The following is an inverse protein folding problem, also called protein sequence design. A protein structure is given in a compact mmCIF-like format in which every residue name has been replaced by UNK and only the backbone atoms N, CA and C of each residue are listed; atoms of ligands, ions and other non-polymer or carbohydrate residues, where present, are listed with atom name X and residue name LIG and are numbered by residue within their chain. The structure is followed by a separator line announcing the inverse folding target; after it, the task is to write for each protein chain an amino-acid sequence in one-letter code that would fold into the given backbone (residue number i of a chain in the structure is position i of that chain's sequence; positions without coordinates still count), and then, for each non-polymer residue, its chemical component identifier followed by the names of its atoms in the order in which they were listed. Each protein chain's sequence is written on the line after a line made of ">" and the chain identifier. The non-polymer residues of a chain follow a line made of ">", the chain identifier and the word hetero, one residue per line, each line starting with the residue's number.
data_IF_198469557308
#
_entry.id   IF_198469557308
#
_cell.length_a   1.000
_cell.length_b   1.000
_cell.length_c   1.000
_cell.angle_alpha   90.00
_cell.angle_beta   90.00
_cell.angle_gamma   90.00
#
_symmetry.space_group_name_H-M   'P 1'
#
loop_
_entity.id
_entity.type
_entity.pdbx_description
1 polymer ?
#
# COMPACT_ATOMS: atom_id res chain seq x y z
N UNK A 1 26.56 -1.27 16.45
CA UNK A 1 28.03 -1.02 17.29
C UNK A 1 28.56 -2.86 17.74
N UNK A 2 29.85 -2.74 17.43
CA UNK A 2 30.51 -4.12 17.47
C UNK A 2 30.24 -4.73 18.54
N UNK A 3 30.22 -6.00 18.80
CA UNK A 3 29.86 -6.77 20.27
C UNK A 3 31.56 -6.33 21.04
N UNK A 4 31.54 -6.26 22.25
CA UNK A 4 32.77 -6.32 23.32
C UNK A 4 32.83 -7.53 23.84
N UNK A 5 34.11 -7.57 24.67
CA UNK A 5 34.21 -8.66 25.34
C UNK A 5 32.81 -8.54 27.13
N UNK A 6 32.53 -7.35 26.98
CA UNK A 6 31.92 -7.29 28.03
C UNK A 6 30.40 -7.74 27.99
N UNK A 7 29.85 -7.35 26.57
CA UNK A 7 28.96 -7.94 26.43
C UNK A 7 28.35 -9.56 26.15
N UNK A 8 29.36 -10.17 25.65
CA UNK A 8 29.57 -11.46 25.88
C UNK A 8 29.41 -12.01 27.08
N UNK A 9 30.30 -11.23 27.79
CA UNK A 9 29.88 -11.99 29.52
C UNK A 9 28.53 -11.67 30.05
N UNK A 10 28.15 -10.31 29.55
CA UNK A 10 27.06 -9.89 30.64
C UNK A 10 25.75 -10.93 29.78
N UNK A 11 26.04 -11.08 28.18
CA UNK A 11 25.07 -11.92 27.59
C UNK A 11 25.21 -13.63 28.20
N UNK A 12 26.25 -13.94 28.63
CA UNK A 12 26.21 -14.94 29.33
C UNK A 12 25.21 -15.65 30.47
N UNK A 13 25.84 -14.40 31.12
CA UNK A 13 24.95 -14.30 32.86
C UNK A 13 23.73 -14.03 32.38
N UNK A 14 23.07 -12.86 31.79
CA UNK A 14 22.07 -12.87 31.70
C UNK A 14 21.06 -13.75 31.07
N UNK A 15 21.70 -14.40 29.95
CA UNK A 15 20.55 -15.40 29.32
C UNK A 15 20.76 -16.95 29.97
N UNK A 16 21.96 -16.93 29.97
CA UNK A 16 22.38 -18.65 30.41
C UNK A 16 22.40 -19.04 31.47
N UNK A 17 22.93 -17.96 32.72
CA UNK A 17 22.44 -17.79 33.84
C UNK A 17 23.93 -18.35 34.25
N UNK A 18 25.35 -18.02 33.48
CA UNK A 18 26.57 -18.51 33.70
C UNK A 18 27.89 -17.55 32.95
N UNK A 19 29.19 -18.16 33.44
CA UNK A 19 29.93 -17.48 33.17
C UNK A 19 30.32 -18.35 32.02
N UNK A 20 30.91 -17.54 30.48
CA UNK A 20 31.81 -18.38 29.41
C UNK A 20 32.30 -19.23 29.77
N UNK A 21 32.73 -20.04 29.13
CA UNK A 21 33.93 -21.51 29.36
C UNK A 21 35.17 -21.17 29.65
N UNK A 22 35.42 -20.29 28.82
CA UNK A 22 36.99 -19.94 28.27
C UNK A 22 37.24 -18.21 27.48
N UNK A 23 38.06 -18.19 27.63
CA UNK A 23 38.34 -16.86 27.15
C UNK A 23 38.19 -17.36 25.00
N UNK A 24 38.81 -18.65 24.71
CA UNK A 24 38.60 -19.20 23.70
C UNK A 24 37.21 -18.94 23.12
N UNK A 25 36.19 -19.17 23.97
CA UNK A 25 34.43 -18.76 23.55
C UNK A 25 34.19 -17.21 23.10
N UNK A 26 34.41 -16.29 24.23
CA UNK A 26 34.39 -15.42 23.95
C UNK A 26 34.89 -14.63 22.28
N UNK A 27 35.92 -15.35 22.37
CA UNK A 27 36.51 -14.54 21.22
C UNK A 27 35.77 -15.12 20.04
N UNK A 28 35.54 -15.82 20.31
CA UNK A 28 34.39 -17.32 18.89
C UNK A 28 33.32 -16.18 18.73
N UNK A 29 32.89 -16.14 19.79
CA UNK A 29 31.55 -15.07 19.76
C UNK A 29 31.58 -13.95 19.04
N UNK A 30 32.65 -12.91 19.48
CA UNK A 30 32.98 -11.60 18.63
C UNK A 30 33.78 -11.74 17.65
N UNK A 31 34.27 -13.01 17.05
CA UNK A 31 35.04 -12.84 15.82
C UNK A 31 33.31 -13.20 14.63
N UNK A 32 32.50 -13.79 15.14
CA UNK A 32 31.28 -14.37 14.18
C UNK A 32 29.84 -13.09 14.38
N UNK A 33 29.99 -12.31 15.45
CA UNK A 33 28.87 -11.55 15.54
C UNK A 33 29.14 -10.34 16.21
N UNK A 34 28.53 -9.68 15.00
CA UNK A 34 28.78 -8.33 14.28
C UNK A 34 27.65 -7.04 15.03
N UNK A 35 26.89 -7.31 16.48
CA UNK A 35 26.10 -6.75 16.68
C UNK A 35 25.54 -7.36 18.32
N UNK A 36 24.91 -6.56 19.19
CA UNK A 36 24.47 -7.26 20.22
C UNK A 36 22.81 -7.97 20.20
N UNK A 37 22.48 -7.31 19.11
CA UNK A 37 21.45 -8.26 18.78
C UNK A 37 21.58 -9.51 18.24
N UNK A 38 22.47 -9.32 17.18
CA UNK A 38 22.98 -11.53 16.93
C UNK A 38 23.51 -12.42 18.35
N UNK A 39 24.32 -11.87 18.79
CA UNK A 39 24.77 -12.21 20.07
C UNK A 39 23.84 -12.70 21.24
N UNK A 40 22.19 -11.96 21.16
CA UNK A 40 21.08 -12.11 22.23
C UNK A 40 20.18 -13.41 21.17
N UNK A 41 20.34 -13.04 19.91
CA UNK A 41 20.07 -14.18 19.15
C UNK A 41 20.27 -15.24 19.34
N UNK A 42 21.34 -15.69 18.76
CA UNK A 42 22.64 -16.95 18.89
C UNK A 42 22.72 -17.78 20.33
N UNK A 43 22.47 -17.23 21.51
CA UNK A 43 22.12 -17.43 22.91
C UNK A 43 20.82 -18.05 23.23
N UNK A 44 19.71 -17.09 23.01
CA UNK A 44 18.21 -17.39 23.05
C UNK A 44 18.18 -18.90 22.16
N UNK A 45 18.86 -18.90 20.76
CA UNK A 45 18.42 -19.72 19.59
C UNK A 45 19.46 -21.04 20.30
N UNK A 46 19.85 -20.94 21.35
CA UNK A 46 21.10 -22.13 21.43
C UNK A 46 20.73 -23.45 22.36
N UNK A 47 21.32 -25.01 22.05
CA UNK A 47 20.58 -25.66 22.52
C UNK A 47 20.92 -25.61 23.96
N UNK A 48 21.47 -25.26 24.81
CA UNK A 48 21.70 -25.11 26.04
C UNK A 48 20.53 -24.04 26.57
N UNK A 49 20.33 -23.25 26.05
CA UNK A 49 18.90 -22.35 26.37
C UNK A 49 17.49 -22.96 26.12
N UNK A 50 17.27 -23.87 25.41
CA UNK A 50 16.37 -24.37 25.08
C UNK A 50 15.78 -25.54 26.48
N UNK A 51 16.94 -26.29 26.55
CA UNK A 51 17.28 -27.37 27.51
C UNK A 51 17.15 -26.91 29.10
N UNK A 52 16.97 -25.52 28.85
CA UNK A 52 17.26 -25.38 30.84
C UNK A 52 16.18 -24.25 30.86
N UNK A 53 16.02 -23.20 29.99
CA UNK A 53 14.07 -22.42 30.42
C UNK A 53 13.14 -22.86 30.96
N UNK A 54 12.70 -22.23 31.56
CA UNK A 54 11.30 -22.71 31.93
C UNK A 54 10.21 -22.32 30.48
N UNK A 55 8.97 -22.97 30.97
CA UNK A 55 8.17 -23.10 29.65
C UNK A 55 7.73 -21.39 29.51
N UNK A 56 7.60 -20.49 30.74
CA UNK A 56 7.27 -18.77 30.30
C UNK A 56 8.26 -18.00 29.37
N UNK A 57 9.79 -18.83 29.91
CA UNK A 57 10.84 -17.95 29.36
C UNK A 57 11.39 -18.56 28.05
N UNK A 58 10.55 -20.27 27.50
CA UNK A 58 10.88 -20.22 25.87
C UNK A 58 9.32 -19.86 25.45
N UNK A 59 8.13 -19.26 25.61
CA UNK A 59 7.24 -18.97 25.57
C UNK A 59 8.27 -17.48 25.48
N UNK A 60 8.15 -16.41 25.88
CA UNK A 60 8.80 -15.09 25.90
C UNK A 60 9.84 -15.24 24.75
N UNK A 61 10.67 -15.98 24.77
CA UNK A 61 11.88 -15.59 23.91
C UNK A 61 11.52 -15.97 22.70
N UNK A 62 10.29 -17.25 22.58
CA UNK A 62 9.96 -17.43 20.72
C UNK A 62 9.37 -15.90 20.40
N UNK A 63 8.25 -15.28 21.47
CA UNK A 63 7.74 -14.05 20.96
C UNK A 63 8.84 -12.98 20.76
N UNK A 64 9.58 -12.90 21.61
CA UNK A 64 10.77 -11.97 21.04
C UNK A 64 11.41 -12.04 19.43
N UNK A 65 11.92 -13.35 19.75
CA UNK A 65 12.28 -13.93 18.43
C UNK A 65 11.57 -13.60 16.90
N UNK A 66 10.43 -14.02 17.10
CA UNK A 66 8.77 -13.37 16.35
C UNK A 66 9.55 -11.92 15.92
N UNK A 67 8.93 -10.67 17.32
CA UNK A 67 9.27 -9.69 17.05
C UNK A 67 10.31 -8.92 16.58
N UNK A 68 11.76 -9.41 16.56
CA UNK A 68 12.57 -9.13 16.36
C UNK A 68 12.92 -9.37 14.97
N UNK A 69 12.49 -10.53 14.26
CA UNK A 69 12.52 -11.27 13.13
C UNK A 69 11.63 -10.19 12.58
N UNK A 70 9.88 -9.67 13.16
CA UNK A 70 9.88 -8.58 12.27
C UNK A 70 10.56 -7.38 12.11
N UNK A 71 10.97 -7.05 13.16
CA UNK A 71 12.08 -5.85 13.01
C UNK A 71 12.56 -5.77 11.78
N UNK A 72 13.55 -7.44 11.34
CA UNK A 72 14.50 -7.53 10.43
C UNK A 72 14.26 -7.65 8.69
N UNK A 73 13.02 -7.90 9.18
CA UNK A 73 12.49 -7.57 7.22
C UNK A 73 12.22 -6.33 7.27
N UNK A 74 12.29 -6.37 5.30
CA UNK A 74 12.14 -5.29 4.69
C UNK A 74 10.47 -4.66 4.93
N UNK A 75 10.36 -3.45 4.96
CA UNK A 75 8.56 -3.07 4.83
C UNK A 75 8.02 -3.56 3.98
N UNK A 76 6.70 -3.70 4.85
CA UNK A 76 5.89 -4.21 4.20
C UNK A 76 5.33 -3.70 3.20
N UNK A 77 5.09 -3.81 1.72
CA UNK A 77 4.93 -3.12 0.36
C UNK A 77 3.06 -2.96 0.72
N UNK A 78 2.38 -2.03 0.61
CA UNK A 78 0.97 -2.16 0.11
C UNK A 78 0.37 -1.37 -0.22
N UNK A 79 -0.15 -1.95 -1.50
CA UNK A 79 -0.26 -1.04 -2.94
C UNK A 79 -1.94 -1.11 -2.75
N UNK A 80 -2.26 0.49 -2.60
CA UNK A 80 -3.71 0.64 -2.33
C UNK A 80 -4.27 0.96 -3.49
N UNK A 81 -4.72 -0.09 -4.14
CA UNK A 81 -5.06 -0.02 -5.64
C UNK A 81 -6.65 1.16 -5.85
N UNK A 82 -6.41 1.77 -6.27
CA UNK A 82 -7.49 2.76 -6.58
C UNK A 82 -8.29 2.55 -8.03
N UNK A 83 -9.36 2.14 -8.15
CA UNK A 83 -10.10 1.55 -9.54
C UNK A 83 -9.98 3.06 -10.68
N UNK A 84 -9.21 2.38 -11.59
CA UNK A 84 -9.38 3.15 -12.95
C UNK A 84 -7.92 4.38 -12.94
N UNK A 85 -6.84 3.67 -12.14
CA UNK A 85 -5.79 4.50 -11.87
C UNK A 85 -4.71 3.76 -12.42
N UNK A 86 -4.71 3.45 -13.74
CA UNK A 86 -3.46 1.91 -13.69
C UNK A 86 -2.91 1.12 -12.72
N UNK A 87 -3.64 0.96 -11.33
CA UNK A 87 -3.48 0.31 -10.79
C UNK A 87 -3.21 -1.15 -10.86
N UNK A 88 -4.03 -1.82 -11.78
CA UNK A 88 -3.57 -2.90 -12.54
C UNK A 88 -2.36 -3.41 -13.53
N UNK A 89 -1.65 -2.75 -13.81
CA UNK A 89 -0.11 -2.13 -14.42
C UNK A 89 0.63 -2.40 -13.45
N UNK A 90 0.44 -1.59 -12.24
CA UNK A 90 1.20 -1.48 -10.75
C UNK A 90 1.04 -2.95 -10.18
N UNK A 91 -0.23 -3.54 -10.55
CA UNK A 91 -0.28 -5.26 -9.59
C UNK A 91 1.29 -5.68 -10.25
N UNK A 92 0.50 -6.08 -11.56
CA UNK A 92 1.75 -7.13 -12.32
C UNK A 92 3.20 -6.86 -11.97
N UNK A 93 3.97 -5.79 -12.04
CA UNK A 93 4.81 -5.25 -12.21
C UNK A 93 5.21 -5.07 -10.58
N UNK A 94 4.35 -5.28 -9.49
CA UNK A 94 5.01 -5.81 -7.75
C UNK A 94 4.74 -7.26 -8.08
N UNK A 95 3.40 -8.13 -8.54
CA UNK A 95 3.56 -9.26 -8.47
C UNK A 95 4.95 -9.63 -9.32
N UNK A 96 5.56 -9.52 -10.26
CA UNK A 96 6.73 -9.61 -11.01
C UNK A 96 7.73 -9.66 -10.05
N UNK A 97 8.13 -8.23 -9.21
CA UNK A 97 9.23 -8.31 -8.47
C UNK A 97 8.88 -9.27 -6.74
N UNK A 98 7.73 -9.34 -6.34
CA UNK A 98 7.18 -10.55 -5.41
C UNK A 98 6.84 -11.86 -5.84
N UNK A 99 7.74 -12.07 -6.78
CA UNK A 99 7.09 -13.55 -7.23
C UNK A 99 7.29 -14.75 -6.57
N UNK A 100 8.21 -14.69 -5.59
CA UNK A 100 8.51 -15.86 -4.91
C UNK A 100 8.56 -15.26 -3.07
N UNK A 101 7.93 -14.00 -2.62
CA UNK A 101 7.70 -13.50 -1.85
C UNK A 101 6.09 -13.48 -0.89
N UNK A 102 5.85 -13.66 -0.06
CA UNK A 102 4.91 -14.01 0.91
C UNK A 102 3.56 -12.72 0.40
N UNK A 103 2.77 -12.93 -0.20
CA UNK A 103 1.88 -11.68 -0.53
C UNK A 103 0.01 -11.98 -0.29
N UNK A 104 -0.66 -10.92 -0.05
CA UNK A 104 -2.12 -11.13 0.06
C UNK A 104 -2.36 -10.53 -0.88
N UNK A 105 -3.84 -10.79 -1.40
CA UNK A 105 -4.85 -9.97 -2.85
C UNK A 105 -5.74 -9.40 -1.71
N UNK A 106 -6.30 -8.30 -1.64
CA UNK A 106 -7.50 -8.12 -1.54
C UNK A 106 -9.11 -8.55 -2.18
N UNK A 107 -8.59 -8.41 -3.27
CA UNK A 107 -9.60 -9.22 -4.25
C UNK A 107 -9.87 -10.37 -4.40
N UNK A 108 -9.15 -11.33 -3.83
CA UNK A 108 -9.07 -12.87 -3.90
C UNK A 108 -9.67 -13.30 -2.46
N UNK A 109 -9.51 -12.83 -1.94
CA UNK A 109 -9.76 -13.02 -0.32
C UNK A 109 -11.20 -11.70 0.32
N UNK A 110 -11.98 -12.38 0.82
CA UNK A 110 -12.26 -11.40 1.93
C UNK A 110 -11.67 -10.97 3.09
N UNK A 111 -11.68 -9.80 3.37
CA UNK A 111 -10.69 -9.20 4.59
C UNK A 111 -11.11 -9.92 5.63
N UNK A 112 -12.01 -10.70 5.67
CA UNK A 112 -12.15 -11.61 6.94
C UNK A 112 -11.26 -12.65 7.23
N UNK A 113 -10.50 -13.21 6.03
CA UNK A 113 -10.22 -13.94 6.10
C UNK A 113 -8.37 -13.52 5.85
N UNK A 114 -8.31 -12.30 5.48
CA UNK A 114 -7.37 -11.14 6.10
C UNK A 114 -6.96 -11.15 8.35
N UNK A 115 -8.64 -11.12 8.72
CA UNK A 115 -8.24 -11.31 10.31
C UNK A 115 -8.37 -12.74 10.77
N UNK A 116 -8.57 -13.56 10.07
CA UNK A 116 -8.07 -15.03 10.39
C UNK A 116 -6.57 -15.31 10.68
N UNK A 117 -6.07 -14.73 9.96
CA UNK A 117 -4.35 -14.58 9.63
C UNK A 117 -3.80 -14.62 11.52
N UNK A 118 -3.23 -15.12 11.72
CA UNK A 118 -2.46 -14.87 12.80
C UNK A 118 -1.68 -13.35 12.99
N UNK A 119 -1.67 -12.87 14.00
CA UNK A 119 -0.48 -12.00 14.26
C UNK A 119 1.45 -12.10 13.78
N UNK A 120 1.19 -13.31 13.31
CA UNK A 120 2.60 -13.81 12.79
C UNK A 120 2.83 -14.31 11.51
N UNK A 121 1.56 -14.98 10.86
CA UNK A 121 1.64 -14.80 9.67
C UNK A 121 1.36 -13.37 8.83
N UNK A 122 0.81 -12.65 9.54
CA UNK A 122 0.65 -10.87 9.04
C UNK A 122 2.10 -10.43 8.88
N UNK A 123 2.80 -10.20 9.83
CA UNK A 123 4.58 -10.29 9.92
C UNK A 123 5.05 -10.91 8.43
N UNK A 124 5.20 -11.76 7.81
CA UNK A 124 5.70 -12.11 6.36
C UNK A 124 4.96 -11.35 5.61
N UNK A 125 4.21 -11.22 5.63
CA UNK A 125 3.61 -10.39 4.19
C UNK A 125 4.27 -9.70 3.88
N UNK A 126 5.08 -9.48 2.12
CA UNK A 126 6.02 -8.63 1.91
C UNK A 126 4.63 -7.90 1.40
N UNK A 127 4.10 -8.21 0.39
CA UNK A 127 3.45 -7.56 -0.57
C UNK A 127 1.97 -7.58 -0.30
N UNK A 128 0.82 -6.58 0.27
CA UNK A 128 -0.51 -6.57 0.08
C UNK A 128 -1.12 -5.44 -0.66
N UNK A 129 -1.99 -6.28 -1.42
CA UNK A 129 -2.76 -5.41 -2.70
C UNK A 129 -4.30 -5.65 -3.59
N UNK A 130 -4.76 -4.64 -3.50
CA UNK A 130 -6.18 -4.73 -4.11
C UNK A 130 -7.18 -3.46 -3.59
N UNK A 131 -8.24 -3.69 -3.82
CA UNK A 131 -9.12 -2.60 -3.62
C UNK A 131 -9.60 -2.37 -2.12
N UNK A 132 -8.75 -1.81 -1.57
CA UNK A 132 -9.05 -1.54 -0.07
C UNK A 132 -8.94 -0.27 0.25
N UNK A 133 -9.83 0.67 1.78
CA UNK A 133 -9.31 1.22 2.00
C UNK A 133 -7.76 1.52 3.25
N UNK A 134 -6.98 2.78 3.17
CA UNK A 134 -5.99 3.00 4.20
C UNK A 134 -6.12 2.14 5.43
N UNK A 135 -5.34 1.59 5.79
CA UNK A 135 -5.36 1.40 7.27
C UNK A 135 -5.20 -0.43 7.08
N UNK A 136 -5.05 -1.37 6.86
CA UNK A 136 -4.51 -2.40 7.02
C UNK A 136 -3.33 -2.20 7.59
N UNK A 137 -2.66 -1.60 7.42
CA UNK A 137 -1.29 -1.54 8.40
C UNK A 137 -1.13 -1.74 10.07
N UNK A 138 -2.21 -0.80 10.35
CA UNK A 138 -2.46 -0.95 12.00
C UNK A 138 -2.51 -2.78 12.19
N UNK A 139 -2.44 -3.49 11.66
CA UNK A 139 -2.67 -4.96 11.96
C UNK A 139 -1.70 -6.01 11.74
N UNK A 140 -0.37 -5.56 10.74
CA UNK A 140 1.34 -5.51 10.98
C UNK A 140 1.94 -5.09 11.20
N UNK A 141 2.19 -6.41 11.86
CA UNK A 141 3.42 -5.83 13.12
C UNK A 141 4.86 -5.48 12.69
N UNK A 142 4.66 -4.85 11.77
CA UNK A 142 6.26 -4.27 10.96
C UNK A 142 5.54 -2.82 10.62
N UNK A 143 7.31 -2.12 9.88
CA UNK A 143 7.41 -1.05 9.14
C UNK A 143 6.82 -1.43 7.65
N UNK A 144 6.27 -0.33 7.28
CA UNK A 144 5.36 -0.30 6.14
C UNK A 144 5.13 0.88 5.24
N UNK A 145 5.05 0.70 3.43
CA UNK A 145 5.28 1.47 2.51
C UNK A 145 3.77 1.39 1.96
N UNK A 146 3.04 2.51 2.17
CA UNK A 146 2.00 2.77 0.93
C UNK A 146 2.36 3.04 -0.52
N UNK A 147 2.52 2.37 -1.87
CA UNK A 147 1.85 2.70 -3.16
C UNK A 147 0.70 2.78 -3.46
N UNK A 148 0.33 4.01 -4.29
CA UNK A 148 -1.29 4.20 -4.83
C UNK A 148 -0.57 4.88 -6.24
N UNK A 149 -1.83 5.18 -7.10
CA UNK A 149 -1.72 5.42 -7.86
C UNK A 149 -2.92 7.12 -8.33
N UNK A 150 -2.99 7.94 -8.66
CA UNK A 150 -3.80 8.91 -9.08
C UNK A 150 -4.35 9.16 -10.55
N UNK A 151 -5.10 9.17 -10.88
CA UNK A 151 -5.71 10.09 -12.01
C UNK A 151 -6.65 11.30 -11.96
N UNK A 152 -6.68 12.29 -13.31
CA UNK A 152 -7.12 13.61 -13.13
C UNK A 152 -8.48 13.07 -12.84
N UNK A 153 -9.83 13.63 -11.78
CA UNK A 153 -10.92 12.73 -11.01
C UNK A 153 -11.56 12.46 -12.21
N UNK A 154 -12.18 13.27 -13.21
CA UNK A 154 -13.03 13.49 -14.33
C UNK A 154 -12.53 12.05 -15.22
N UNK A 155 -11.25 12.11 -15.37
CA UNK A 155 -10.59 10.87 -16.95
C UNK A 155 -10.94 9.80 -15.81
N UNK A 156 -11.06 9.68 -14.53
CA UNK A 156 -11.20 8.18 -14.00
C UNK A 156 -12.61 8.07 -13.82
N UNK A 157 -13.49 9.28 -13.54
CA UNK A 157 -15.00 8.59 -13.54
C UNK A 157 -15.40 7.95 -15.18
N UNK A 158 -14.87 8.95 -16.20
CA UNK A 158 -14.71 8.37 -17.49
C UNK A 158 -14.73 7.32 -17.74
N UNK A 159 -13.50 6.94 -17.22
CA UNK A 159 -12.97 5.78 -17.57
C UNK A 159 -13.59 4.49 -16.74
N UNK A 160 -14.22 4.42 -15.27
CA UNK A 160 -15.11 3.63 -14.94
C UNK A 160 -16.19 3.64 -15.34
N UNK A 161 -17.01 5.14 -16.23
CA UNK A 161 -18.13 4.77 -16.78
C UNK A 161 -18.12 3.94 -18.31
N UNK A 162 -16.76 3.94 -18.49
CA UNK A 162 -16.96 3.13 -19.71
C UNK A 162 -16.33 1.54 -19.31
N UNK A 163 -15.55 1.36 -18.44
CA UNK A 163 -15.66 -0.27 -17.74
C UNK A 163 -16.61 -0.50 -17.21
N UNK A 164 -17.68 -0.17 -16.74
CA UNK A 164 -18.64 -0.65 -16.25
C UNK A 164 -20.26 -0.97 -17.22
N UNK A 165 -19.84 -0.50 -18.34
CA UNK A 165 -20.94 -0.78 -19.76
C UNK A 165 -19.68 -1.80 -20.57
N UNK A 166 -18.58 -1.89 -20.22
CA UNK A 166 -17.98 -2.45 -21.37
C UNK A 166 -17.60 -4.34 -20.75
N UNK A 167 -17.34 -3.79 -19.16
CA UNK A 167 -17.27 -5.79 -18.78
C UNK A 167 -18.33 -6.35 -18.24
N UNK A 168 -18.44 -7.51 -18.83
CA UNK A 168 -19.55 -8.30 -18.57
C UNK A 168 -19.53 -9.14 -17.60
N UNK A 169 -18.82 -8.74 -16.82
CA UNK A 169 -18.64 -9.33 -15.08
C UNK A 169 -18.64 -8.63 -13.86
N UNK A 170 -19.01 -7.20 -14.45
CA UNK A 170 -19.37 -6.02 -13.83
C UNK A 170 -21.18 -6.30 -13.27
N UNK A 171 -21.54 -5.87 -12.02
CA UNK A 171 -22.77 -6.33 -11.70
C UNK A 171 -23.89 -5.04 -12.64
N UNK A 172 -23.38 -3.95 -12.69
CA UNK A 172 -23.76 -3.34 -13.76
C UNK A 172 -24.01 -3.46 -15.36
N UNK A 173 -23.42 -4.29 -15.91
CA UNK A 173 -23.42 -4.52 -17.05
C UNK A 173 -24.69 -5.11 -17.74
N UNK A 174 -24.63 -4.00 -18.76
CA UNK A 174 -26.19 -4.19 -19.60
C UNK A 174 -27.41 -2.89 -18.88
N UNK A 175 -26.96 -2.62 -17.86
CA UNK A 175 -27.45 -1.19 -17.23
C UNK A 175 -26.99 -0.17 -17.40
N UNK A 176 -25.51 0.05 -17.69
CA UNK A 176 -25.04 1.53 -18.06
C UNK A 176 -24.94 1.20 -19.40
N UNK A 177 -25.52 2.10 -20.01
CA UNK A 177 -24.70 2.07 -22.19
C UNK A 177 -24.09 2.77 -21.94
N UNK A 178 -22.55 2.92 -22.74
CA UNK A 178 -21.69 3.32 -22.59
C UNK A 178 -21.62 4.19 -23.79
N UNK A 179 -21.11 5.72 -24.11
CA UNK A 179 -20.65 6.43 -25.39
C UNK A 179 -21.18 7.78 -24.94
N UNK A 180 -20.23 8.74 -25.59
CA UNK A 180 -20.45 10.19 -25.06
C UNK A 180 -21.78 11.07 -24.63
N UNK A 181 -23.14 10.64 -25.36
CA UNK A 181 -23.85 10.99 -25.35
C UNK A 181 -24.82 10.41 -23.64
N UNK A 182 -24.34 9.16 -23.42
CA UNK A 182 -24.64 8.56 -22.42
C UNK A 182 -24.27 8.95 -21.14
N UNK A 183 -22.78 9.85 -21.07
CA UNK A 183 -22.33 9.94 -19.80
C UNK A 183 -23.03 10.85 -18.74
N UNK A 184 -23.74 11.91 -19.50
CA UNK A 184 -24.77 12.64 -18.62
C UNK A 184 -25.71 11.65 -17.48
N UNK A 185 -26.26 10.88 -18.37
CA UNK A 185 -27.49 9.94 -17.71
C UNK A 185 -26.69 9.35 -16.88
N UNK A 186 -25.42 8.67 -16.66
CA UNK A 186 -24.60 8.05 -16.00
C UNK A 186 -24.51 8.48 -14.86
N UNK A 187 -23.96 9.81 -14.56
CA UNK A 187 -23.81 10.85 -13.65
C UNK A 187 -25.47 10.80 -12.95
N UNK A 188 -26.49 11.29 -13.43
CA UNK A 188 -27.62 11.51 -13.17
C UNK A 188 -28.07 10.10 -12.10
N UNK A 189 -27.79 9.17 -12.72
CA UNK A 189 -28.15 7.41 -12.68
C UNK A 189 -27.23 7.64 -10.75
N UNK A 190 -26.15 7.82 -11.20
CA UNK A 190 -25.27 7.88 -9.63
C UNK A 190 -25.73 8.31 -8.26
N UNK A 191 -26.21 9.65 -8.42
CA UNK A 191 -27.23 10.61 -7.62
C UNK A 191 -27.92 9.60 -6.99
N UNK A 192 -29.14 8.71 -7.16
CA UNK A 192 -30.00 7.19 -6.60
C UNK A 192 -29.24 6.12 -6.83
N UNK A 193 -27.99 5.76 -6.89
CA UNK A 193 -27.19 4.30 -6.81
C UNK A 193 -26.17 4.22 -5.90
N UNK A 194 -26.29 4.13 -5.00
CA UNK A 194 -25.12 3.75 -3.81
C UNK A 194 -23.96 3.50 -4.32
N UNK A 195 -24.42 2.45 -5.15
CA UNK A 195 -22.73 1.19 -5.64
C UNK A 195 -21.92 1.79 -6.91
N UNK A 196 -22.61 2.83 -7.25
CA UNK A 196 -22.50 3.76 -8.66
C UNK A 196 -21.16 5.22 -7.28
N UNK A 197 -22.47 5.65 -7.00
CA UNK A 197 -21.82 7.12 -5.71
C UNK A 197 -20.64 6.55 -5.54
N UNK A 198 -20.53 5.79 -4.34
CA UNK A 198 -19.56 5.61 -4.11
C UNK A 198 -17.87 5.33 -4.87
N UNK A 199 -18.37 4.85 -5.95
CA UNK A 199 -17.15 4.84 -6.84
C UNK A 199 -16.71 6.08 -7.61
N UNK A 200 -17.55 7.05 -7.55
CA UNK A 200 -17.06 7.95 -8.27
C UNK A 200 -17.35 9.30 -7.66
N UNK A 201 -17.49 9.39 -6.74
CA UNK A 201 -17.82 10.15 -5.75
C UNK A 201 -16.48 10.31 -4.30
N UNK A 202 -15.15 11.25 -5.55
CA UNK A 202 -14.38 11.66 -4.11
C UNK A 202 -13.75 10.16 -3.76
N UNK A 203 -12.95 9.33 -4.76
CA UNK A 203 -13.21 7.94 -4.26
C UNK A 203 -11.88 7.77 -4.09
N UNK A 204 -11.07 8.69 -4.86
CA UNK A 204 -9.55 8.14 -4.87
C UNK A 204 -9.13 9.16 -3.12
N UNK A 205 -9.59 10.32 -2.79
CA UNK A 205 -9.74 11.09 -1.48
C UNK A 205 -9.95 10.27 -0.16
N UNK A 206 -11.32 9.16 -0.61
CA UNK A 206 -11.67 8.79 0.66
C UNK A 206 -11.17 7.22 0.79
N UNK A 207 -10.73 6.61 -0.14
CA UNK A 207 -9.69 5.73 -0.02
C UNK A 207 -8.81 5.85 0.70
N UNK A 208 -7.48 7.12 0.41
CA UNK A 208 -6.68 7.68 1.21
C UNK A 208 -6.89 7.90 2.72
N UNK A 209 -8.55 8.35 2.69
CA UNK A 209 -8.70 9.10 3.68
C UNK A 209 -9.26 7.60 4.70
N UNK A 210 -8.95 6.77 4.17
CA UNK A 210 -9.75 5.52 5.06
C UNK A 210 -11.24 5.37 5.46
N UNK A 211 -12.15 6.48 4.79
CA UNK A 211 -13.42 6.37 4.94
C UNK A 211 -14.45 6.34 3.51
N UNK A 212 -14.06 5.71 2.33
CA UNK A 212 -14.88 4.94 1.15
C UNK A 212 -15.86 3.89 1.65
N UNK A 213 -15.62 3.24 2.61
CA UNK A 213 -16.59 2.06 2.78
C UNK A 213 -18.17 3.14 3.98
N UNK A 214 -17.12 3.65 4.63
CA UNK A 214 -18.31 4.50 5.84
C UNK A 214 -18.86 5.67 5.53
N UNK A 215 -18.06 6.88 4.64
CA UNK A 215 -18.69 7.87 3.87
C UNK A 215 -19.03 8.97 5.30
N UNK A 216 -18.49 8.57 6.38
CA UNK A 216 -18.29 9.19 7.42
C UNK A 216 -17.88 10.88 7.16
N UNK A 217 -16.79 10.94 6.78
CA UNK A 217 -16.06 12.49 6.74
C UNK A 217 -16.88 13.35 6.31
N UNK A 218 -16.62 14.38 6.94
CA UNK A 218 -17.11 15.83 6.22
C UNK A 218 -15.98 15.89 4.64
N UNK A 219 -16.27 16.56 4.09
CA UNK A 219 -14.92 16.98 2.31
C UNK A 219 -14.22 17.67 3.11
N UNK A 220 -14.00 18.61 4.40
CA UNK A 220 -12.44 18.94 5.07
C UNK A 220 -11.96 18.23 5.47
N UNK A 221 -12.35 17.27 6.10
CA UNK A 221 -11.93 16.26 6.71
C UNK A 221 -11.31 15.20 6.08
N UNK A 222 -12.22 14.65 5.17
CA UNK A 222 -11.67 13.78 4.39
C UNK A 222 -10.32 14.76 3.36
N UNK A 223 -10.12 15.47 2.51
CA UNK A 223 -9.18 16.48 2.10
C UNK A 223 -8.10 16.53 3.23
N UNK A 224 -8.08 16.91 4.08
CA UNK A 224 -7.00 16.89 5.58
C UNK A 224 -6.13 15.47 5.75
N UNK A 225 -7.12 14.50 5.77
CA UNK A 225 -6.39 13.25 6.24
C UNK A 225 -5.87 12.69 5.13
N UNK A 226 -7.14 12.65 3.78
CA UNK A 226 -5.78 12.17 2.24
C UNK A 226 -4.54 12.74 2.02
N UNK A 227 -4.59 14.37 2.07
CA UNK A 227 -3.16 14.88 2.11
C UNK A 227 -2.29 14.41 3.22
N UNK A 228 -2.25 14.41 4.60
CA UNK A 228 -1.60 13.86 5.84
C UNK A 228 -1.16 13.09 5.62
N UNK A 229 -2.07 11.62 4.70
CA UNK A 229 -1.18 10.39 4.49
C UNK A 229 -0.24 10.11 3.29
N UNK A 230 -1.00 10.94 2.16
CA UNK A 230 -0.66 11.33 0.81
C UNK A 230 1.30 11.73 1.20
N UNK A 231 1.32 12.83 2.22
CA UNK A 231 2.43 13.20 2.22
C UNK A 231 3.37 12.98 3.30
N UNK A 232 3.02 11.25 3.55
CA UNK A 232 3.67 10.82 4.83
C UNK A 232 4.94 10.13 4.17
N UNK A 233 5.64 10.33 5.39
CA UNK A 233 7.26 9.61 4.51
C UNK A 233 7.42 8.44 3.76
N UNK A 234 6.17 7.29 4.54
CA UNK A 234 6.07 6.14 3.72
C UNK A 234 5.12 5.82 3.11
N UNK A 235 4.69 7.11 2.16
CA UNK A 235 4.11 6.90 0.97
C UNK A 235 4.48 7.26 -0.28
N UNK A 236 3.82 6.81 -0.80
CA UNK A 236 4.68 7.01 -2.55
C UNK A 236 3.74 6.53 -3.41
N UNK A 237 3.50 7.76 -3.89
CA UNK A 237 2.61 7.85 -5.02
C UNK A 237 2.96 8.56 -6.76
N UNK A 238 2.26 7.80 -7.81
CA UNK A 238 2.29 8.27 -9.34
C UNK A 238 1.08 8.91 -9.46
N UNK A 239 1.35 9.25 -10.80
CA UNK A 239 -0.14 9.69 -11.39
C UNK A 239 -0.04 9.02 -12.25
N UNK A 240 -1.08 8.65 -13.15
CA UNK A 240 -1.22 7.87 -14.21
C UNK A 240 -1.00 8.46 -15.82
N UNK A 241 -0.82 9.74 -15.76
CA UNK A 241 -0.18 10.28 -16.78
C UNK A 241 0.94 10.02 -16.75
N UNK A 242 1.84 10.18 -15.56
CA UNK A 242 3.23 10.05 -15.46
C UNK A 242 3.65 8.81 -15.16
N UNK A 243 3.03 7.49 -15.28
CA UNK A 243 3.13 6.26 -14.45
C UNK A 243 4.29 5.61 -15.36
N UNK A 244 5.05 5.86 -16.08
CA UNK A 244 6.55 5.41 -16.69
C UNK A 244 7.27 6.01 -15.49
N UNK A 245 6.97 7.30 -15.26
CA UNK A 245 8.39 8.31 -14.31
C UNK A 245 8.01 7.41 -12.95
N UNK A 246 6.82 7.23 -12.53
CA UNK A 246 6.28 6.51 -11.18
C UNK A 246 7.15 5.73 -10.88
N UNK A 247 7.04 4.73 -11.82
CA UNK A 247 7.90 3.66 -12.25
C UNK A 247 9.50 3.35 -12.08
N UNK A 248 9.89 4.47 -12.77
CA UNK A 248 11.24 4.56 -12.72
C UNK A 248 11.82 5.55 -10.92
N UNK A 249 10.89 6.09 -10.46
CA UNK A 249 10.89 6.15 -8.80
C UNK A 249 10.59 4.65 -8.12
N UNK A 250 10.02 3.75 -7.85
CA UNK A 250 9.93 2.54 -7.14
C UNK A 250 11.04 1.76 -7.64
N UNK A 251 11.60 1.85 -8.86
CA UNK A 251 12.62 0.84 -9.38
C UNK A 251 13.95 1.52 -8.39
N UNK A 252 14.03 3.21 -8.03
CA UNK A 252 15.19 3.50 -7.36
C UNK A 252 15.24 2.91 -6.08
N UNK A 253 13.87 2.70 -5.29
CA UNK A 253 13.42 2.50 -4.04
C UNK A 253 13.22 0.90 -4.06
N UNK A 254 13.43 -0.13 -5.17
CA UNK A 254 13.57 -1.20 -4.84
C UNK A 254 12.43 -2.00 -5.17
N UNK A 255 11.68 -1.21 -5.32
CA UNK A 255 10.19 -1.62 -5.13
C UNK A 255 9.23 -2.29 -6.46
N UNK A 256 10.26 -2.30 -7.52
CA UNK A 256 9.90 -3.02 -8.92
C UNK A 256 11.05 -3.36 -9.53
N UNK A 257 11.35 -4.32 -10.64
CA UNK A 257 12.32 -4.68 -11.00
C UNK A 257 12.58 -3.19 -12.24
N UNK A 258 13.01 -3.02 -13.13
CA UNK A 258 13.71 -2.53 -14.47
C UNK A 258 13.05 -2.49 -15.29
N UNK A 259 12.38 -1.64 -15.81
CA UNK A 259 11.15 -1.51 -16.87
C UNK A 259 11.48 -0.73 -18.16
N UNK A 260 12.01 -1.26 -19.00
CA UNK A 260 12.41 -0.95 -20.28
C UNK A 260 10.71 -0.15 -20.92
N UNK A 261 10.04 0.80 -20.51
CA UNK A 261 9.03 1.58 -21.60
C UNK A 261 7.93 1.47 -21.36
N UNK A 262 6.56 2.20 -21.04
CA UNK A 262 5.72 1.82 -20.69
C UNK A 262 4.90 2.67 -21.69
N UNK A 263 4.02 2.13 -22.60
CA UNK A 263 3.06 2.59 -23.59
C UNK A 263 2.28 3.43 -23.44
N UNK A 264 1.97 4.52 -23.54
CA UNK A 264 1.08 5.58 -23.38
C UNK A 264 -0.21 5.39 -24.24
N UNK A 265 -1.31 4.58 -23.35
CA UNK A 265 -2.54 4.57 -23.67
C UNK A 265 -3.40 5.26 -23.52
N UNK A 266 -3.40 7.14 -23.63
CA UNK A 266 -3.79 7.92 -23.38
C UNK A 266 -4.30 8.57 -24.38
N UNK A 267 -4.18 8.38 -25.67
CA UNK A 267 -4.56 9.31 -27.01
C UNK A 267 -5.82 9.00 -27.34
N UNK A 268 -6.49 7.93 -27.32
CA UNK A 268 -7.64 7.45 -27.73
C UNK A 268 -8.87 7.87 -27.28
N UNK A 269 -8.89 8.35 -25.62
CA UNK A 269 -9.96 8.13 -24.90
C UNK A 269 -10.50 9.53 -24.50
N UNK A 270 -9.01 10.72 -25.15
CA UNK A 270 -9.27 12.41 -24.50
C UNK A 270 -10.63 12.72 -25.33
N UNK A 271 -10.25 12.71 -27.11
CA UNK A 271 -11.80 13.45 -28.05
C UNK A 271 -12.86 12.63 -27.80
N UNK A 272 -12.96 11.47 -27.35
CA UNK A 272 -14.55 10.82 -26.56
C UNK A 272 -14.95 11.34 -24.99
N UNK A 273 -14.12 11.55 -24.35
CA UNK A 273 -14.42 12.58 -23.35
C UNK A 273 -15.04 13.69 -23.68
N UNK A 274 -13.84 14.56 -24.18
CA UNK A 274 -14.07 16.23 -24.53
C UNK A 274 -15.59 15.94 -25.11
N UNK A 275 -16.13 15.32 -26.15
CA UNK A 275 -17.70 15.05 -26.19
C UNK A 275 -18.36 14.63 -25.78
N UNK A 276 -18.10 13.68 -24.82
CA UNK A 276 -19.11 13.71 -23.57
C UNK A 276 -19.68 14.58 -22.48
N UNK A 277 -18.31 15.86 -22.39
CA UNK A 277 -18.28 16.60 -21.30
C UNK A 277 -18.70 18.07 -22.07
N UNK A 278 -18.98 18.29 -23.25
CA UNK A 278 -19.56 19.15 -24.11
C UNK A 278 -21.64 18.73 -24.16
N UNK A 279 -21.64 17.56 -24.04
CA UNK A 279 -22.82 17.29 -23.97
C UNK A 279 -23.17 17.39 -22.68
N UNK A 280 -23.14 17.26 -21.86
CA UNK A 280 -23.35 17.65 -20.41
C UNK A 280 -24.27 18.90 -20.31
N UNK A 281 -25.35 18.99 -19.58
CA UNK A 281 -26.57 20.13 -19.15
C UNK A 281 -25.84 20.69 -17.58
N UNK A 282 -26.19 21.82 -17.27
CA UNK A 282 -25.69 22.53 -15.91
C UNK A 282 -26.08 21.67 -14.62
N UNK A 283 -27.00 20.57 -14.51
CA UNK A 283 -27.12 19.50 -13.62
C UNK A 283 -25.58 18.58 -13.67
N UNK A 284 -25.90 18.09 -14.33
CA UNK A 284 -25.00 16.95 -14.86
C UNK A 284 -23.64 17.57 -14.78
N UNK A 285 -23.37 18.53 -15.10
CA UNK A 285 -21.68 19.38 -14.91
C UNK A 285 -21.47 19.17 -13.28
N UNK A 286 -22.82 19.88 -12.98
CA UNK A 286 -22.82 20.41 -11.14
C UNK A 286 -22.48 19.10 -10.35
N UNK A 287 -22.86 17.80 -10.74
CA UNK A 287 -23.00 16.27 -10.16
C UNK A 287 -21.20 16.55 -10.60
N UNK A 288 -20.64 16.58 -11.66
CA UNK A 288 -19.19 16.04 -11.61
C UNK A 288 -18.35 16.77 -10.98
N UNK A 289 -18.80 18.24 -10.66
CA UNK A 289 -18.11 19.37 -9.85
C UNK A 289 -18.15 18.82 -8.32
N UNK A 290 -18.86 18.27 -8.09
CA UNK A 290 -19.30 18.15 -6.35
C UNK A 290 -18.18 16.66 -6.24
N UNK A 291 -18.54 15.70 -7.22
CA UNK A 291 -17.76 14.37 -6.58
C UNK A 291 -16.58 14.09 -6.84
N UNK A 292 -15.63 15.43 -7.70
CA UNK A 292 -14.86 16.04 -8.44
C UNK A 292 -14.22 16.82 -6.84
N UNK A 293 -14.29 17.46 -6.35
CA UNK A 293 -14.14 18.39 -5.36
C UNK A 293 -12.99 18.21 -4.91
N UNK A 294 -12.93 17.15 -4.09
CA UNK A 294 -11.68 16.96 -2.78
C UNK A 294 -10.63 15.88 -3.84
N UNK A 295 -11.02 15.42 -4.76
CA UNK A 295 -10.47 14.45 -5.50
C UNK A 295 -9.19 15.15 -6.20
N UNK A 296 -9.94 16.72 -6.65
CA UNK A 296 -9.24 17.51 -7.78
C UNK A 296 -8.41 18.40 -7.09
N UNK A 297 -8.22 18.67 -5.34
CA UNK A 297 -7.88 19.53 -4.73
C UNK A 297 -5.97 18.64 -4.23
N UNK A 298 -6.71 17.16 -3.97
CA UNK A 298 -5.70 16.20 -3.75
C UNK A 298 -5.11 15.84 -5.05
N UNK A 299 -5.38 15.70 -5.94
CA UNK A 299 -4.49 15.48 -7.15
C UNK A 299 -3.46 16.97 -7.63
N UNK A 300 -4.18 18.07 -7.49
CA UNK A 300 -3.39 19.28 -8.02
C UNK A 300 -2.03 19.31 -6.80
N UNK A 301 -2.73 19.06 -5.51
CA UNK A 301 -1.47 18.73 -4.84
C UNK A 301 -0.19 18.26 -4.52
N UNK A 302 -0.63 16.96 -4.36
CA UNK A 302 -0.31 15.47 -5.16
C UNK A 302 0.94 16.22 -6.42
N UNK A 303 0.29 16.70 -7.74
CA UNK A 303 0.94 16.66 -8.93
C UNK A 303 1.95 18.00 -8.68
N UNK A 304 1.91 18.88 -7.95
CA UNK A 304 2.19 20.55 -7.38
C UNK A 304 3.30 19.65 -6.92
N UNK A 305 3.42 18.74 -5.79
CA UNK A 305 4.73 17.92 -5.04
C UNK A 305 5.15 17.00 -5.79
N UNK A 306 4.99 16.55 -6.85
CA UNK A 306 5.68 15.82 -7.81
C UNK A 306 6.83 16.91 -8.79
N UNK A 307 5.85 17.78 -8.89
CA UNK A 307 6.58 19.03 -10.27
C UNK A 307 7.62 19.56 -9.26
N UNK A 308 7.24 20.13 -7.79
CA UNK A 308 8.34 20.45 -6.85
C UNK A 308 9.69 19.88 -6.93
N UNK A 309 9.79 18.68 -6.73
CA UNK A 309 10.89 17.63 -6.64
C UNK A 309 11.79 16.78 -7.37
N UNK A 310 11.05 17.34 -8.78
CA UNK A 310 11.38 17.40 -10.09
C UNK A 310 12.67 18.33 -10.27
N UNK A 311 12.26 19.59 -9.84
CA UNK A 311 13.13 20.67 -10.10
C UNK A 311 14.35 20.87 -9.44
N UNK A 312 14.60 19.82 -7.67
CA UNK A 312 15.66 20.29 -6.93
C UNK A 312 16.60 18.70 -7.27
N UNK A 313 16.30 17.83 -8.78
CA UNK A 313 17.10 17.25 -9.20
C UNK A 313 18.15 17.38 -9.98
#
# INVERSE_FOLDING_TARGET
>A
MSVTREDVIWAYRMILGREPESEAAIEHKIARLQSRKELRRALLCSKEFVGTASPVELENSQNFLKTERAESLSPTVIHLHIPKTAGTSLNEKLAENYASRPKWSYHDQNITKFFELTPEERSHLDLIFGHMDYGIHEYIPREHVYLFVLRKPIDRIYSYYNYVGKNKEHPLFGKVKTGPENFGKFLRQSMSRSEIQKEINNSQARRIAGDYDKQELSPSDCLKKACHISFAPNVHFGLTEDFGEYLQRLHKLGHVAQTSEIQRNALNSQSSLEKALEGLSSQESEILKDYTLIDDKLYKSCHEFIEFNKNKK
#
